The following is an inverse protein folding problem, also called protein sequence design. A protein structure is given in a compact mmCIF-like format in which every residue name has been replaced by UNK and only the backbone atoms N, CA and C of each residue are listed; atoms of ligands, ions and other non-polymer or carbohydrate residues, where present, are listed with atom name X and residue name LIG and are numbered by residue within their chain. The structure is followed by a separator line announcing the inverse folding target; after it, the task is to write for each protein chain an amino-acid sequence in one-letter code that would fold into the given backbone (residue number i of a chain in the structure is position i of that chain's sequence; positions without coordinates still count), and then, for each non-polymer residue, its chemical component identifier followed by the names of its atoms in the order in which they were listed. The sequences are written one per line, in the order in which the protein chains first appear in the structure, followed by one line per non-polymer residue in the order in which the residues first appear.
data_IF_964341064497
#
_entry.id   IF_964341064497
#
_cell.length_a   1.000
_cell.length_b   1.000
_cell.length_c   1.000
_cell.angle_alpha   90.00
_cell.angle_beta   90.00
_cell.angle_gamma   90.00
#
_symmetry.space_group_name_H-M   'P 1'
#
loop_
_entity.id
_entity.type
_entity.pdbx_description
1 polymer ?
#
# COMPACT_ATOMS: atom_id res chain seq x y z
N UNK A 1 -4.21 -16.53 51.71
CA UNK A 1 -3.31 -15.38 51.25
C UNK A 1 -3.26 -15.21 49.63
N UNK A 2 -3.89 -14.30 49.40
CA UNK A 2 -3.60 -13.57 48.07
C UNK A 2 -2.27 -13.07 48.12
N UNK A 3 -1.33 -13.69 46.90
CA UNK A 3 -0.31 -12.98 46.40
C UNK A 3 -0.34 -12.55 45.36
N UNK A 4 -0.09 -11.32 45.27
CA UNK A 4 -0.29 -10.34 43.80
C UNK A 4 0.22 -10.38 43.06
N UNK A 5 -0.12 -10.95 41.84
CA UNK A 5 0.54 -10.01 40.58
C UNK A 5 0.80 -8.59 40.50
N UNK A 6 1.86 -7.79 41.18
CA UNK A 6 1.68 -6.67 40.69
C UNK A 6 2.31 -6.59 39.76
N UNK A 7 1.51 -5.66 38.97
CA UNK A 7 1.66 -5.37 37.71
C UNK A 7 2.78 -4.25 37.02
N UNK A 8 3.99 -4.88 36.24
CA UNK A 8 5.11 -4.34 35.98
C UNK A 8 4.26 -2.66 35.20
N UNK A 9 4.36 -1.85 36.52
CA UNK A 9 4.40 -0.64 36.04
C UNK A 9 5.27 -0.36 34.91
N UNK A 10 4.90 0.34 33.47
CA UNK A 10 5.33 1.20 32.46
C UNK A 10 6.56 2.09 32.70
N UNK A 11 7.67 1.55 33.14
CA UNK A 11 8.75 2.68 33.32
C UNK A 11 9.07 3.25 32.23
N UNK A 12 9.02 4.36 31.88
CA UNK A 12 9.23 5.58 30.78
C UNK A 12 11.05 5.81 30.53
N UNK A 13 11.39 5.39 31.44
CA UNK A 13 12.65 5.82 31.70
C UNK A 13 13.41 4.67 30.97
N UNK A 14 13.06 3.08 31.20
CA UNK A 14 13.81 2.38 30.48
C UNK A 14 13.45 2.17 29.40
N UNK A 15 12.01 2.82 29.10
CA UNK A 15 11.84 2.65 27.67
C UNK A 15 12.71 3.33 26.66
N UNK A 16 12.89 4.79 27.20
CA UNK A 16 13.66 5.97 26.44
C UNK A 16 14.71 5.38 26.35
N UNK A 17 15.73 4.61 27.47
CA UNK A 17 16.45 4.05 27.00
C UNK A 17 17.21 3.41 26.21
N UNK A 18 15.89 2.14 25.65
CA UNK A 18 16.25 1.80 24.93
C UNK A 18 15.71 1.81 23.31
N UNK A 19 15.58 3.16 23.56
CA UNK A 19 15.08 3.70 21.97
C UNK A 19 15.98 4.11 21.31
N UNK A 20 16.79 3.74 20.32
CA UNK A 20 17.55 3.94 19.41
C UNK A 20 17.46 5.41 18.23
N UNK A 21 17.82 6.37 18.14
CA UNK A 21 17.92 7.04 17.26
C UNK A 21 18.41 7.02 15.79
N UNK A 22 17.14 7.25 15.23
CA UNK A 22 17.73 7.15 14.10
C UNK A 22 17.75 8.23 12.84
N UNK A 23 17.29 8.79 12.97
CA UNK A 23 17.51 10.23 12.53
C UNK A 23 18.89 11.47 12.64
N UNK A 24 19.43 11.68 11.90
CA UNK A 24 20.75 12.55 12.54
C UNK A 24 20.32 13.23 13.04
N UNK A 25 20.96 14.72 14.31
CA UNK A 25 20.39 15.39 15.21
C UNK A 25 19.96 16.61 13.90
N UNK A 26 20.48 16.76 12.79
CA UNK A 26 20.52 17.92 12.21
C UNK A 26 18.63 17.66 11.06
N UNK A 27 18.93 16.51 11.07
CA UNK A 27 17.43 16.16 10.27
C UNK A 27 16.62 15.82 11.25
N UNK A 28 16.66 15.56 12.32
CA UNK A 28 15.52 14.88 13.14
C UNK A 28 13.99 15.66 13.57
N UNK A 29 14.37 17.30 13.03
CA UNK A 29 13.37 18.15 13.24
C UNK A 29 12.40 18.05 11.80
N UNK A 30 12.78 18.00 10.83
CA UNK A 30 12.12 18.14 9.63
C UNK A 30 11.28 16.89 9.64
N UNK A 31 12.43 15.15 9.92
CA UNK A 31 12.17 13.99 9.64
C UNK A 31 10.26 14.13 10.26
N UNK A 32 10.64 14.57 12.18
CA UNK A 32 9.04 14.57 12.56
C UNK A 32 8.02 15.45 12.36
N UNK A 33 8.58 17.03 11.36
CA UNK A 33 7.62 17.46 10.45
C UNK A 33 6.91 16.94 9.80
N UNK A 34 7.69 16.15 8.68
CA UNK A 34 7.64 14.92 7.41
C UNK A 34 6.22 13.94 7.41
N UNK A 35 7.00 13.37 9.24
CA UNK A 35 6.13 11.95 9.29
C UNK A 35 4.71 12.71 9.89
N UNK A 36 4.21 13.85 10.41
CA UNK A 36 3.15 14.32 11.01
C UNK A 36 2.62 14.72 9.74
N UNK A 37 3.00 15.30 8.81
CA UNK A 37 2.54 15.94 7.87
C UNK A 37 1.55 14.28 6.97
N UNK A 38 2.40 13.38 6.79
CA UNK A 38 1.77 12.41 6.14
C UNK A 38 1.06 11.84 6.79
N UNK A 39 1.20 11.77 8.52
CA UNK A 39 0.04 10.66 9.38
C UNK A 39 -1.31 11.73 9.12
N UNK A 40 -1.12 13.21 8.94
CA UNK A 40 -1.84 13.89 8.83
C UNK A 40 -3.00 13.64 7.49
N UNK A 41 -2.12 13.81 6.58
CA UNK A 41 -2.66 12.80 4.92
C UNK A 41 -3.05 12.13 4.87
N UNK A 42 -2.35 10.58 5.30
CA UNK A 42 -3.27 9.42 5.35
C UNK A 42 -4.51 9.43 5.77
N UNK A 43 -5.12 9.83 6.98
CA UNK A 43 -6.12 10.67 7.66
C UNK A 43 -6.72 11.54 6.76
N UNK A 44 -6.74 12.24 6.06
CA UNK A 44 -7.59 13.09 5.17
C UNK A 44 -8.15 12.64 3.84
N UNK A 45 -6.92 11.78 3.62
CA UNK A 45 -7.27 10.97 1.94
C UNK A 45 -7.84 9.23 2.16
N UNK A 46 -8.20 8.97 3.44
CA UNK A 46 -8.23 7.57 3.55
C UNK A 46 -9.49 7.24 3.08
N UNK A 47 -9.41 6.33 2.28
CA UNK A 47 -10.89 5.63 1.40
C UNK A 47 -11.49 4.92 2.55
N UNK A 48 -12.93 4.95 2.74
CA UNK A 48 -14.01 4.08 3.36
C UNK A 48 -13.37 2.68 3.38
N UNK A 49 -13.68 1.83 4.20
CA UNK A 49 -13.65 0.62 3.76
C UNK A 49 -14.78 -0.25 2.72
N UNK A 50 -16.02 0.36 2.92
CA UNK A 50 -17.17 -0.43 2.78
C UNK A 50 -17.52 0.33 0.92
N UNK A 51 -16.36 1.20 0.63
CA UNK A 51 -17.15 2.13 -0.65
C UNK A 51 -17.36 1.16 -2.05
N UNK A 52 -16.94 0.45 -2.08
CA UNK A 52 -17.62 -0.39 -3.28
C UNK A 52 -18.69 -1.44 -2.90
N UNK A 53 -19.32 -1.39 -1.23
CA UNK A 53 -20.35 -1.88 -1.33
C UNK A 53 -21.42 -0.90 -1.07
N UNK A 54 -21.15 0.56 -0.43
CA UNK A 54 -22.00 1.64 -0.24
C UNK A 54 -23.16 2.11 -1.13
N UNK A 55 -24.18 2.16 -1.02
CA UNK A 55 -25.52 2.58 -1.85
C UNK A 55 -25.28 4.39 -1.94
N UNK A 56 -25.13 5.08 -3.00
CA UNK A 56 -24.91 6.87 -2.95
C UNK A 56 -26.17 6.45 -3.91
N UNK A 57 -26.92 7.76 -3.36
CA UNK A 57 -28.45 8.22 -3.56
C UNK A 57 -29.24 7.37 -4.56
N UNK A 58 -29.10 6.08 -3.94
CA UNK A 58 -30.15 5.19 -4.34
C UNK A 58 -29.27 4.24 -5.05
N UNK A 59 -28.62 4.40 -5.71
CA UNK A 59 -27.54 3.28 -6.83
C UNK A 59 -26.26 3.04 -5.96
N UNK A 60 -26.16 1.30 -6.03
CA UNK A 60 -25.27 0.49 -5.47
C UNK A 60 -23.81 0.84 -6.57
N UNK A 61 -22.99 0.38 -5.98
CA UNK A 61 -21.45 0.68 -6.85
C UNK A 61 -21.79 -1.16 -8.22
N UNK A 62 -21.24 -0.47 -9.42
CA UNK A 62 -21.36 -1.49 -10.47
C UNK A 62 -19.73 -2.27 -10.08
N UNK A 63 -19.09 -1.73 -9.49
CA UNK A 63 -17.52 -2.16 -9.09
C UNK A 63 -17.53 -3.13 -7.67
N UNK A 64 -17.22 -3.92 -8.64
CA UNK A 64 -17.37 -5.27 -6.79
C UNK A 64 -15.52 -5.79 -6.45
N UNK A 65 -15.27 -6.12 -5.40
CA UNK A 65 -13.51 -5.93 -5.00
C UNK A 65 -12.94 -7.01 -5.88
N UNK A 66 -13.29 -8.07 -6.59
CA UNK A 66 -12.94 -9.04 -7.64
C UNK A 66 -12.37 -8.25 -8.61
N UNK A 67 -13.24 -7.46 -9.45
CA UNK A 67 -13.06 -6.58 -10.08
C UNK A 67 -12.12 -5.33 -10.26
N UNK A 68 -11.94 -4.94 -9.19
CA UNK A 68 -11.03 -4.05 -8.70
C UNK A 68 -9.28 -4.81 -8.57
N UNK A 69 -9.49 -6.02 -8.08
CA UNK A 69 -8.28 -6.65 -7.41
C UNK A 69 -7.42 -7.49 -9.46
N UNK A 70 -8.69 -7.71 -9.96
CA UNK A 70 -8.15 -7.52 -11.78
C UNK A 70 -7.71 -6.40 -12.53
N UNK A 71 -8.38 -5.15 -11.88
CA UNK A 71 -7.65 -4.25 -12.51
C UNK A 71 -6.03 -3.51 -11.59
N UNK A 72 -6.54 -3.78 -10.70
CA UNK A 72 -5.20 -3.40 -10.01
C UNK A 72 -3.52 -4.38 -10.32
N UNK A 73 -4.08 -5.12 -10.72
CA UNK A 73 -2.99 -6.90 -11.12
C UNK A 73 -2.54 -6.23 -12.42
N UNK A 74 -3.39 -5.99 -13.26
CA UNK A 74 -3.16 -5.27 -14.65
C UNK A 74 -2.21 -4.10 -14.42
N UNK A 75 -2.77 -3.29 -13.34
CA UNK A 75 -2.13 -2.00 -13.72
C UNK A 75 -0.44 -2.34 -12.88
N UNK A 76 -0.49 -3.34 -12.16
CA UNK A 76 1.30 -3.83 -11.67
C UNK A 76 2.24 -3.88 -12.57
N UNK A 77 1.59 -4.85 -14.24
CA UNK A 77 1.87 -5.23 -15.35
C UNK A 77 2.27 -4.15 -15.82
N UNK A 78 1.59 -3.15 -16.06
CA UNK A 78 1.71 -1.78 -16.82
C UNK A 78 3.06 -0.95 -15.66
N UNK A 79 2.86 -1.28 -14.81
CA UNK A 79 3.47 -0.23 -13.59
C UNK A 79 5.20 -0.96 -14.38
N UNK A 80 5.51 -2.33 -14.30
CA UNK A 80 6.41 -3.09 -15.07
C UNK A 80 6.77 -2.72 -16.31
N UNK A 81 6.11 -2.88 -17.56
CA UNK A 81 6.26 -2.88 -18.64
C UNK A 81 6.75 -1.20 -18.95
N UNK A 82 6.36 -0.27 -17.94
CA UNK A 82 6.88 1.17 -18.20
C UNK A 82 7.87 1.52 -17.42
N UNK A 83 8.53 0.38 -16.59
CA UNK A 83 9.37 0.70 -15.29
C UNK A 83 9.05 1.93 -14.44
N UNK A 84 8.01 2.56 -14.09
CA UNK A 84 7.61 3.28 -13.31
C UNK A 84 7.99 2.84 -12.16
N UNK A 85 8.34 3.42 -11.19
CA UNK A 85 8.55 3.82 -9.69
C UNK A 85 7.55 3.38 -9.03
N UNK A 86 7.72 2.84 -7.68
CA UNK A 86 6.94 2.43 -6.82
C UNK A 86 5.67 3.23 -5.95
N UNK A 87 6.12 4.72 -6.21
CA UNK A 87 5.47 5.61 -5.81
C UNK A 87 4.31 5.76 -6.99
N UNK A 88 4.64 5.88 -8.34
CA UNK A 88 3.47 5.99 -8.99
C UNK A 88 2.43 4.66 -9.34
N UNK A 89 2.76 3.51 -9.11
CA UNK A 89 1.60 3.20 -8.68
C UNK A 89 1.13 2.99 -7.32
N UNK A 90 1.59 3.34 -6.81
CA UNK A 90 0.79 3.16 -5.35
C UNK A 90 -0.33 4.70 -5.39
N UNK A 91 0.23 5.65 -6.33
CA UNK A 91 -0.42 6.91 -6.21
C UNK A 91 -1.70 6.59 -7.21
N UNK A 92 -1.66 5.90 -8.42
CA UNK A 92 -2.32 5.89 -9.45
C UNK A 92 -3.12 4.51 -8.76
N UNK A 93 -3.09 3.88 -7.46
CA UNK A 93 -4.10 2.93 -7.16
C UNK A 93 -4.81 3.63 -6.14
N UNK A 94 -4.01 4.98 -5.33
CA UNK A 94 -4.60 5.53 -4.26
C UNK A 94 -6.25 6.27 -5.32
N UNK A 95 -5.15 6.94 -6.28
CA UNK A 95 -6.67 7.89 -6.88
C UNK A 95 -7.55 6.85 -7.62
N UNK A 96 -7.52 5.83 -8.01
CA UNK A 96 -8.64 4.56 -8.38
C UNK A 96 -9.65 4.65 -7.27
N UNK A 97 -9.22 4.04 -6.00
CA UNK A 97 -10.11 4.37 -4.72
C UNK A 97 -10.92 5.34 -4.99
N UNK A 98 -9.87 6.82 -4.60
CA UNK A 98 -10.84 7.96 -3.94
C UNK A 98 -11.89 8.20 -5.55
N UNK A 99 -11.54 8.05 -6.34
CA UNK A 99 -12.69 8.32 -7.77
C UNK A 99 -13.69 7.25 -7.21
N UNK A 100 -13.46 5.81 -7.40
CA UNK A 100 -14.32 5.16 -7.10
C UNK A 100 -15.31 5.16 -5.82
N UNK A 101 -14.74 6.06 -4.87
CA UNK A 101 -15.55 6.15 -3.18
C UNK A 101 -15.94 7.50 -3.52
N UNK A 102 -15.92 8.58 -4.49
CA UNK A 102 -16.92 9.99 -4.86
C UNK A 102 -17.92 9.57 -6.06
N UNK A 103 -17.87 8.56 -7.18
CA UNK A 103 -18.19 8.86 -8.38
C UNK A 103 -18.63 7.55 -8.43
N UNK A 104 -20.02 7.14 -9.25
CA UNK A 104 -20.45 5.86 -9.63
C UNK A 104 -19.99 5.66 -10.93
N UNK A 105 -19.48 4.54 -11.45
CA UNK A 105 -18.82 4.16 -12.76
C UNK A 105 -18.94 2.94 -13.17
N UNK A 106 -19.44 3.03 -14.18
CA UNK A 106 -20.24 1.34 -14.97
C UNK A 106 -18.76 0.46 -14.96
N UNK A 107 -18.85 -0.91 -14.77
CA UNK A 107 -17.86 -1.94 -15.08
C UNK A 107 -16.86 -2.19 -16.60
N UNK A 108 -17.60 -0.89 -17.28
CA UNK A 108 -17.28 -1.15 -18.94
C UNK A 108 -16.21 -0.16 -18.65
N UNK A 109 -16.18 0.77 -18.15
CA UNK A 109 -15.23 2.04 -17.70
C UNK A 109 -14.18 1.96 -16.86
N UNK A 110 -13.86 0.50 -16.24
CA UNK A 110 -12.83 0.26 -14.90
C UNK A 110 -11.71 0.40 -15.79
N UNK A 111 -11.09 -0.16 -16.30
CA UNK A 111 -9.86 -0.10 -17.32
C UNK A 111 -9.53 2.00 -17.64
N UNK A 112 -10.14 2.39 -18.44
CA UNK A 112 -10.09 3.54 -18.64
C UNK A 112 -10.19 4.55 -17.55
N UNK A 113 -10.78 4.07 -16.27
CA UNK A 113 -10.57 5.19 -15.04
C UNK A 113 -8.93 4.55 -14.65
N UNK A 114 -8.52 2.79 -14.21
CA UNK A 114 -7.41 2.51 -14.27
C UNK A 114 -6.11 3.73 -15.37
N UNK A 115 -6.45 3.31 -16.25
CA UNK A 115 -5.60 4.36 -17.27
C UNK A 115 -5.18 6.00 -16.92
N UNK A 116 -6.25 6.64 -16.91
CA UNK A 116 -6.19 7.76 -16.61
C UNK A 116 -5.87 8.02 -15.23
N UNK A 117 -5.93 7.28 -14.10
CA UNK A 117 -5.50 7.39 -12.63
C UNK A 117 -4.00 7.32 -12.71
N UNK A 118 -3.36 6.30 -13.41
CA UNK A 118 -2.08 5.97 -13.58
C UNK A 118 -1.08 6.96 -14.50
N UNK A 119 -2.13 7.81 -15.52
CA UNK A 119 -1.62 8.77 -16.43
C UNK A 119 -1.38 10.09 -15.80
N UNK A 120 -2.08 10.27 -15.21
CA UNK A 120 -1.99 11.24 -13.68
C UNK A 120 -0.68 11.00 -12.45
N UNK A 121 -1.22 9.80 -12.11
CA UNK A 121 0.24 9.75 -11.47
C UNK A 121 1.50 9.22 -11.93
N UNK A 122 1.91 9.04 -12.85
CA UNK A 122 3.33 9.24 -13.98
C UNK A 122 3.60 10.83 -14.11
N UNK A 123 2.32 11.92 -14.62
CA UNK A 123 2.54 12.95 -14.53
C UNK A 123 3.20 13.40 -13.08
N UNK A 124 2.78 12.80 -12.03
CA UNK A 124 2.99 13.23 -10.60
C UNK A 124 4.07 13.01 -10.41
N UNK A 125 4.78 12.05 -10.45
CA UNK A 125 5.70 10.94 -9.58
C UNK A 125 7.37 11.01 -10.65
N UNK A 126 6.75 10.79 -12.19
CA UNK A 126 7.98 10.64 -12.93
C UNK A 126 8.73 11.67 -13.30
N UNK A 127 9.46 11.44 -13.95
CA UNK A 127 11.09 12.49 -14.26
C UNK A 127 10.41 12.50 -16.39
N UNK A 128 10.18 11.36 -16.38
CA UNK A 128 9.60 11.25 -17.66
C UNK A 128 8.32 10.44 -17.70
N UNK A 129 6.84 10.82 -18.02
CA UNK A 129 5.96 10.14 -18.08
C UNK A 129 5.75 9.74 -19.45
N UNK A 130 5.51 8.23 -19.41
CA UNK A 130 4.61 7.62 -20.46
C UNK A 130 3.51 8.47 -21.30
N UNK A 131 3.59 7.99 -23.03
CA UNK A 131 2.70 9.92 -23.36
C UNK A 131 1.37 8.39 -23.33
N UNK A 132 0.01 9.35 -23.42
CA UNK A 132 -1.30 9.03 -23.77
C UNK A 132 -1.69 7.90 -24.99
N UNK A 133 -0.33 7.60 -25.78
CA UNK A 133 -0.21 7.17 -27.01
C UNK A 133 0.07 5.95 -26.42
N UNK A 134 1.23 5.76 -25.49
CA UNK A 134 1.54 4.15 -24.97
C UNK A 134 0.27 3.87 -24.06
N UNK A 135 -0.59 4.67 -23.47
CA UNK A 135 -1.80 4.08 -22.42
C UNK A 135 -3.09 3.95 -23.23
N UNK A 136 -2.71 4.00 -24.80
CA UNK A 136 -3.92 3.61 -26.15
C UNK A 136 -3.49 2.38 -26.30
N UNK A 137 -1.78 2.44 -26.58
CA UNK A 137 -1.33 1.21 -27.05
C UNK A 137 -1.52 0.08 -25.89
N UNK A 138 -1.53 -0.08 -24.72
CA UNK A 138 -1.38 -1.10 -23.70
C UNK A 138 -2.99 -1.51 -23.49
N UNK A 139 -3.21 -0.38 -23.31
CA UNK A 139 -4.89 -1.18 -23.32
C UNK A 139 -5.52 -1.46 -24.76
N UNK A 140 -4.57 -2.05 -26.14
CA UNK A 140 -5.19 -2.96 -26.87
C UNK A 140 -6.04 -1.97 -27.96
N UNK A 141 -5.48 -1.05 -27.84
CA UNK A 141 -6.34 0.01 -28.72
C UNK A 141 -8.46 0.18 -27.96
N UNK A 142 -8.61 -0.29 -27.25
CA UNK A 142 -9.81 -0.42 -26.53
C UNK A 142 -10.56 0.70 -26.11
N UNK A 143 -9.79 2.44 -26.19
CA UNK A 143 -9.89 3.49 -25.51
C UNK A 143 -9.14 4.31 -26.56
N UNK A 144 -9.87 5.52 -27.11
CA UNK A 144 -9.21 6.70 -27.95
C UNK A 144 -8.51 7.40 -27.18
N UNK A 145 -7.61 8.50 -27.67
CA UNK A 145 -7.24 9.81 -27.21
C UNK A 145 -7.81 10.09 -26.32
N UNK A 146 -9.35 11.18 -27.13
CA UNK A 146 -10.19 11.38 -26.48
C UNK A 146 -10.70 10.96 -25.37
N UNK A 147 -10.66 9.45 -25.25
CA UNK A 147 -11.61 9.20 -23.99
C UNK A 147 -10.68 8.78 -22.98
N UNK A 148 -9.13 8.66 -23.10
CA UNK A 148 -8.36 8.88 -21.93
C UNK A 148 -8.34 10.32 -21.73
N UNK A 149 -8.28 11.30 -22.38
CA UNK A 149 -8.33 12.85 -21.88
C UNK A 149 -9.83 13.00 -21.09
N UNK A 150 -10.88 12.66 -21.52
CA UNK A 150 -11.94 12.92 -21.06
C UNK A 150 -12.25 12.07 -19.55
N UNK A 151 -11.42 11.11 -19.43
CA UNK A 151 -11.91 10.55 -18.36
C UNK A 151 -10.17 11.26 -17.43
N UNK A 152 -9.19 11.75 -17.83
CA UNK A 152 -8.18 12.37 -17.00
C UNK A 152 -9.00 13.33 -16.51
N UNK A 153 -9.66 14.31 -17.12
CA UNK A 153 -9.95 15.51 -17.20
C UNK A 153 -11.55 15.35 -15.98
N UNK A 154 -12.04 14.10 -15.82
CA UNK A 154 -13.16 13.43 -14.97
C UNK A 154 -12.28 13.12 -13.75
N UNK A 155 -11.38 12.27 -13.43
CA UNK A 155 -10.83 11.94 -12.88
C UNK A 155 -10.48 13.54 -11.64
N UNK A 156 -9.90 14.44 -12.45
CA UNK A 156 -9.43 15.85 -11.73
C UNK A 156 -10.57 16.52 -11.28
N UNK A 157 -11.36 16.42 -11.47
CA UNK A 157 -12.59 17.27 -10.84
C UNK A 157 -13.21 16.26 -10.06
N UNK A 158 -13.61 15.41 -10.22
CA UNK A 158 -14.22 13.94 -9.13
C UNK A 158 -12.79 14.14 -7.73
N UNK A 159 -11.63 15.24 -8.02
CA UNK A 159 -10.94 14.70 -6.84
C UNK A 159 -10.42 16.15 -6.45
N UNK A 160 -11.30 17.27 -6.94
CA UNK A 160 -11.15 18.57 -6.77
C UNK A 160 -9.88 19.36 -6.67
N UNK A 161 -8.86 18.52 -7.99
CA UNK A 161 -7.27 18.25 -7.92
C UNK A 161 -6.00 18.12 -6.98
N UNK A 162 -6.93 17.40 -6.05
CA UNK A 162 -6.20 16.72 -4.67
C UNK A 162 -5.97 15.48 -5.10
N UNK A 163 -4.92 15.33 -5.72
CA UNK A 163 -3.71 14.75 -6.47
C UNK A 163 -2.88 13.61 -5.58
N UNK A 164 -2.56 14.71 -4.19
CA UNK A 164 -1.38 14.39 -3.58
C UNK A 164 -2.15 13.16 -2.34
N UNK A 165 -1.31 12.01 -2.35
CA UNK A 165 -1.59 10.93 -1.26
C UNK A 165 -0.77 10.46 -0.70
N UNK A 166 -0.12 10.49 0.50
CA UNK A 166 0.51 9.44 1.37
C UNK A 166 -0.16 7.58 1.51
N UNK A 167 1.38 7.07 0.88
CA UNK A 167 1.45 5.98 0.79
C UNK A 167 2.17 5.15 1.72
N UNK A 168 2.32 3.97 1.50
CA UNK A 168 3.49 3.05 2.45
C UNK A 168 4.19 3.45 2.34
N UNK A 169 5.44 4.31 0.89
CA UNK A 169 6.60 4.04 0.85
C UNK A 169 7.16 5.12 1.94
N UNK A 170 5.88 6.23 2.30
CA UNK A 170 6.53 7.79 2.70
C UNK A 170 6.68 7.02 4.07
N UNK A 171 6.00 6.45 5.07
CA UNK A 171 6.57 5.71 6.26
C UNK A 171 7.47 4.23 6.41
N UNK A 172 7.55 3.13 5.50
CA UNK A 172 8.41 2.19 5.18
C UNK A 172 9.50 2.27 5.42
N UNK A 173 10.32 3.27 4.47
CA UNK A 173 11.96 3.52 4.82
C UNK A 173 12.47 3.48 6.42
N UNK A 174 11.50 4.41 6.93
CA UNK A 174 11.80 5.12 8.42
C UNK A 174 11.48 3.53 9.58
N UNK A 175 10.26 2.52 8.82
CA UNK A 175 10.20 2.15 9.56
C UNK A 175 11.16 0.83 9.46
N UNK A 176 12.02 0.38 8.39
CA UNK A 176 12.76 -0.53 8.39
C UNK A 176 14.20 0.10 8.83
N UNK A 177 14.05 1.29 8.94
CA UNK A 177 15.52 1.49 9.60
C UNK A 177 15.24 1.64 11.14
N UNK A 178 13.99 1.75 11.67
CA UNK A 178 13.64 1.44 12.88
C UNK A 178 13.86 -0.02 13.87
N UNK A 179 13.33 -0.51 12.26
CA UNK A 179 13.35 -1.98 12.94
C UNK A 179 15.11 -2.65 12.97
N UNK A 180 15.16 -3.14 14.16
CA UNK A 180 16.61 -3.78 14.37
C UNK A 180 17.19 -4.86 13.03
N UNK A 181 18.78 -4.65 12.62
CA UNK A 181 19.01 -6.07 12.30
C UNK A 181 18.75 -7.38 12.92
N UNK A 182 19.38 -8.33 12.51
CA UNK A 182 18.65 -9.92 12.22
C UNK A 182 18.81 -10.63 13.49
N UNK A 183 19.78 -10.03 14.17
CA UNK A 183 20.26 -10.77 15.89
C UNK A 183 19.12 -10.36 16.95
N UNK A 184 18.52 -8.93 16.66
CA UNK A 184 17.96 -8.64 17.90
C UNK A 184 16.18 -8.77 17.42
N UNK A 185 15.69 -9.17 16.07
CA UNK A 185 14.80 -9.82 15.36
C UNK A 185 14.20 -11.19 15.90
N UNK A 186 15.22 -11.92 16.03
CA UNK A 186 15.26 -13.31 16.95
C UNK A 186 14.76 -13.23 18.22
N UNK A 187 14.81 -12.17 18.86
CA UNK A 187 14.38 -12.13 20.47
C UNK A 187 13.44 -11.45 20.59
N UNK A 188 12.98 -10.29 19.82
CA UNK A 188 11.60 -9.37 20.16
C UNK A 188 11.50 -9.11 18.60
N UNK A 189 10.30 -9.27 18.25
CA UNK A 189 9.23 -9.12 16.86
C UNK A 189 8.91 -7.29 17.20
N UNK A 190 9.07 -6.68 17.90
CA UNK A 190 8.52 -5.60 18.22
C UNK A 190 9.60 -4.93 19.10
N UNK A 191 10.37 -3.84 18.69
CA UNK A 191 11.27 -3.20 19.46
C UNK A 191 10.81 -1.82 20.16
N UNK A 192 11.46 -1.53 21.12
CA UNK A 192 11.02 -0.31 21.71
C UNK A 192 11.44 0.87 20.78
N UNK A 193 12.47 0.95 19.43
CA UNK A 193 12.72 1.96 18.42
C UNK A 193 11.57 1.71 17.48
N UNK A 194 11.20 0.51 16.86
CA UNK A 194 10.04 0.29 15.78
C UNK A 194 8.62 1.32 16.94
N UNK A 195 8.14 0.60 17.68
CA UNK A 195 7.39 0.93 18.77
C UNK A 195 7.25 2.73 18.66
N UNK A 196 8.11 3.37 19.49
CA UNK A 196 8.99 4.70 19.18
C UNK A 196 8.13 5.49 18.00
N UNK A 197 8.65 4.87 16.87
CA UNK A 197 8.65 4.99 15.34
C UNK A 197 7.74 5.14 14.72
N UNK A 198 6.83 3.69 15.02
CA UNK A 198 5.75 3.44 14.49
C UNK A 198 4.39 4.34 14.95
N UNK A 199 4.75 4.15 16.20
CA UNK A 199 3.33 4.65 17.47
C UNK A 199 2.18 3.87 17.39
N UNK A 200 2.89 2.52 16.89
CA UNK A 200 1.96 1.52 17.03
C UNK A 200 2.58 0.12 17.82
N UNK A 201 1.68 -0.33 18.84
CA UNK A 201 2.19 -1.53 19.47
C UNK A 201 1.73 -2.68 18.65
N UNK A 202 2.58 -3.95 19.11
CA UNK A 202 1.58 -5.15 18.47
C UNK A 202 0.85 -5.88 18.38
N UNK A 203 -0.11 -5.42 19.48
CA UNK A 203 -1.85 -5.35 19.56
C UNK A 203 -2.16 -4.77 18.51
N UNK A 204 -2.17 -3.73 18.21
CA UNK A 204 -2.83 -2.87 17.16
C UNK A 204 -2.38 -3.36 15.90
N UNK A 205 -1.35 -3.72 15.39
CA UNK A 205 -1.27 -4.46 14.17
C UNK A 205 -0.88 -5.83 13.77
N UNK A 206 -1.98 -7.29 14.82
CA UNK A 206 -2.03 -8.24 14.77
C UNK A 206 -2.99 -8.64 13.95
N UNK A 207 -4.17 -7.99 13.37
CA UNK A 207 -4.79 -8.13 12.99
C UNK A 207 -4.12 -8.14 11.10
N UNK A 208 -3.47 -6.99 11.15
CA UNK A 208 -2.82 -6.17 9.76
C UNK A 208 -1.74 -7.45 9.29
N UNK A 209 -1.24 -8.06 10.20
CA UNK A 209 0.11 -8.70 9.87
C UNK A 209 -0.73 -10.37 9.98
N UNK A 210 -1.97 -10.90 10.70
CA UNK A 210 -2.46 -12.19 10.67
C UNK A 210 -2.95 -12.25 9.08
N UNK A 211 -3.60 -11.00 8.25
CA UNK A 211 -4.44 -10.66 7.65
C UNK A 211 -3.10 -11.12 6.22
N UNK A 212 -2.01 -10.10 6.31
CA UNK A 212 -0.90 -10.58 5.13
C UNK A 212 -0.12 -11.45 5.18
N UNK A 213 -0.12 -12.58 6.37
CA UNK A 213 0.10 -13.79 5.94
C UNK A 213 -0.67 -15.01 5.44
N UNK A 214 -2.02 -13.98 5.73
CA UNK A 214 -3.15 -15.53 5.11
C UNK A 214 -3.10 -15.07 3.56
N UNK A 215 -2.90 -13.69 3.29
CA UNK A 215 -2.70 -13.75 1.39
C UNK A 215 -1.29 -14.43 1.15
N UNK A 216 0.08 -13.94 1.64
CA UNK A 216 1.03 -14.47 1.44
C UNK A 216 1.61 -16.19 1.54
N UNK A 217 0.71 -16.62 2.23
CA UNK A 217 0.55 -18.29 2.28
C UNK A 217 -0.48 -18.56 1.15
N UNK A 218 -1.74 -17.99 0.86
CA UNK A 218 -2.74 -18.14 -0.31
C UNK A 218 -1.40 -18.26 -1.38
N UNK A 219 -1.09 -17.17 -1.72
CA UNK A 219 0.16 -16.60 -2.93
C UNK A 219 1.00 -17.90 -3.40
N UNK A 220 1.67 -18.01 -2.17
CA UNK A 220 2.60 -18.90 -2.36
C UNK A 220 1.97 -20.49 -2.48
N UNK A 221 1.17 -20.80 -1.80
CA UNK A 221 0.75 -22.29 -2.61
C UNK A 221 0.30 -21.89 -4.01
N UNK A 222 -0.50 -21.18 -3.97
CA UNK A 222 -0.02 -21.09 -5.93
C UNK A 222 0.78 -21.05 -6.84
N UNK A 223 2.09 -20.18 -6.45
CA UNK A 223 3.14 -20.63 -7.12
C UNK A 223 3.66 -21.75 -7.10
N UNK A 224 3.02 -22.71 -5.98
CA UNK A 224 3.60 -24.12 -6.16
C UNK A 224 3.05 -25.01 -6.80
N UNK A 225 1.44 -24.96 -6.90
CA UNK A 225 0.51 -25.59 -7.03
C UNK A 225 -0.35 -25.19 -8.86
N UNK A 226 -0.05 -24.20 -9.34
CA UNK A 226 -0.24 -23.19 -10.27
C UNK A 226 0.09 -22.13 -11.04
N UNK A 227 1.79 -22.39 -10.86
CA UNK A 227 2.40 -20.96 -11.50
C UNK A 227 2.21 -19.95 -12.42
N UNK A 228 1.19 -20.44 -13.46
CA UNK A 228 0.71 -19.91 -14.72
C UNK A 228 -0.02 -18.46 -13.78
N UNK A 229 -0.72 -18.93 -12.69
CA UNK A 229 -1.96 -18.11 -12.28
C UNK A 229 -1.69 -17.57 -11.08
N UNK A 230 -0.10 -17.32 -11.18
CA UNK A 230 0.10 -16.33 -9.80
C UNK A 230 -0.49 -14.66 -10.44
N UNK A 231 -0.28 -14.15 -9.54
CA UNK A 231 -0.52 -12.45 -9.15
C UNK A 231 0.92 -11.82 -9.94
N UNK A 232 0.46 -10.59 -10.43
CA UNK A 232 1.41 -10.07 -11.35
C UNK A 232 2.82 -9.45 -10.40
N UNK A 233 2.04 -8.86 -9.30
CA UNK A 233 3.02 -8.78 -7.87
C UNK A 233 3.81 -9.86 -8.02
N UNK A 234 3.20 -11.15 -7.46
CA UNK A 234 4.07 -12.24 -7.27
C UNK A 234 5.32 -12.88 -8.20
N UNK A 235 4.58 -12.49 -9.65
CA UNK A 235 6.22 -12.75 -10.39
C UNK A 235 6.96 -11.28 -10.46
N UNK A 236 6.50 -10.21 -9.97
CA UNK A 236 7.47 -8.79 -9.89
C UNK A 236 8.71 -9.56 -8.87
N UNK A 237 7.80 -10.04 -7.90
CA UNK A 237 8.89 -9.71 -6.57
C UNK A 237 9.78 -11.40 -6.74
N UNK A 238 9.24 -11.76 -8.04
CA UNK A 238 10.32 -13.43 -8.07
C UNK A 238 11.40 -13.33 -8.96
N UNK A 239 11.50 -12.00 -9.37
CA UNK A 239 12.27 -11.78 -10.14
C UNK A 239 13.93 -11.68 -10.01
N UNK A 240 15.38 -11.57 -10.54
CA UNK A 240 16.25 -11.33 -9.88
C UNK A 240 16.51 -10.10 -9.21
N UNK A 241 16.01 -9.29 -10.10
CA UNK A 241 15.91 -7.61 -9.80
C UNK A 241 15.49 -7.74 -7.94
N UNK A 242 14.48 -8.08 -7.42
CA UNK A 242 13.77 -7.80 -6.74
C UNK A 242 14.26 -9.33 -5.49
N UNK A 243 15.83 -10.21 -6.08
CA UNK A 243 16.32 -10.81 -5.21
C UNK A 243 15.51 -12.63 -4.58
N UNK A 244 13.96 -12.58 -5.89
CA UNK A 244 13.30 -13.33 -5.45
C UNK A 244 12.70 -13.39 -4.30
N UNK A 245 12.12 -12.52 -3.60
CA UNK A 245 11.77 -12.38 -2.27
C UNK A 245 10.28 -13.06 -2.73
N UNK A 246 9.83 -13.00 -3.37
CA UNK A 246 8.20 -13.64 -4.00
C UNK A 246 8.47 -15.02 -3.60
N UNK A 247 9.59 -15.51 -3.90
CA UNK A 247 9.61 -17.08 -4.12
C UNK A 247 9.57 -17.78 -2.29
N UNK A 248 9.87 -16.82 -1.01
CA UNK A 248 9.84 -17.51 -0.18
C UNK A 248 8.92 -17.74 0.44
N UNK A 249 8.91 -18.83 1.27
CA UNK A 249 7.83 -19.16 2.12
C UNK A 249 7.63 -18.39 3.40
N UNK A 250 6.49 -18.13 3.20
CA UNK A 250 5.76 -17.34 4.84
C UNK A 250 6.07 -18.26 5.66
N UNK A 251 6.53 -17.31 6.89
CA UNK A 251 6.96 -17.65 8.42
C UNK A 251 6.13 -17.92 8.99
N UNK A 252 5.38 -19.02 9.64
CA UNK A 252 4.35 -19.02 10.30
C UNK A 252 4.42 -18.42 11.34
N UNK A 253 3.11 -17.72 11.89
CA UNK A 253 2.82 -17.23 13.26
C UNK A 253 3.03 -18.10 14.50
N UNK A 254 4.00 -17.45 16.12
CA UNK A 254 3.74 -18.62 16.70
C UNK A 254 2.53 -18.56 17.04
N UNK A 255 2.59 -20.30 17.91
CA UNK A 255 1.69 -20.96 18.07
C UNK A 255 0.19 -19.93 19.10
N UNK A 256 1.07 -19.25 19.74
CA UNK A 256 0.35 -18.45 20.94
C UNK A 256 -0.93 -17.53 19.98
N UNK A 257 -0.64 -17.16 18.44
CA UNK A 257 -1.55 -15.94 17.89
C UNK A 257 -2.88 -16.96 17.44
N UNK A 258 -2.83 -18.44 17.66
CA UNK A 258 -4.39 -18.89 17.45
C UNK A 258 -5.49 -19.37 18.05
N UNK A 259 -5.82 -18.28 19.46
CA UNK A 259 -6.50 -18.40 20.06
C UNK A 259 -7.64 -17.48 20.40
#
# INVERSE_FOLDING_TARGET
MMSGCVGSEFDLDVYVDQVRMIDSKENDAIAREVDMFHRSHEHKYRVQSDYLTEVKDGVKSDINCRMRGILVDWLVEVGEEYKLVPHTLHLAIHLVDRCLSTMRLARGKLQLLGCACMILACKYEEVVAPSIEDFVYISDHTYTNDEMLAMETTVLEALEYKLSGTNVYHFLERFILAGCTTEVQQHFAHTPTLHYYTKYNAVQVVDCVAHLYKIHDAEYQVSLTDPEKTRAVTDKYSTRSHVRVGKLAPVAPPSSMSS
#
